data_IF_914222294359
#
_entry.id   IF_914222294359
#
_cell.length_a   1.000
_cell.length_b   1.000
_cell.length_c   1.000
_cell.angle_alpha   90.00
_cell.angle_beta   90.00
_cell.angle_gamma   90.00
#
_symmetry.space_group_name_H-M   'P 1'
#
loop_
_entity.id
_entity.type
_entity.pdbx_description
1 polymer ?
#
# COMPACT_ATOMS: atom_id res chain seq x y z
N UNK A 1 6.11 6.39 -1.14
CA UNK A 1 4.43 6.76 -0.83
C UNK A 1 4.16 7.99 0.04
N UNK A 2 3.91 8.86 -1.00
CA UNK A 2 3.50 10.04 -0.34
C UNK A 2 2.70 9.99 0.91
N UNK A 3 2.92 10.94 1.95
CA UNK A 3 2.06 11.29 3.10
C UNK A 3 0.94 11.59 2.45
N UNK A 4 -0.32 11.61 3.32
CA UNK A 4 -1.83 11.93 2.99
C UNK A 4 -1.58 13.24 4.00
N UNK A 5 -0.66 13.43 4.79
CA UNK A 5 -0.49 15.34 4.99
C UNK A 5 0.97 15.64 5.09
N UNK A 6 1.21 16.63 4.67
CA UNK A 6 2.44 17.14 5.35
C UNK A 6 2.40 18.25 6.29
N UNK A 7 2.99 18.21 7.55
CA UNK A 7 3.21 18.93 8.39
C UNK A 7 4.81 19.52 7.84
N UNK A 8 4.99 20.99 8.44
CA UNK A 8 6.09 21.79 8.27
C UNK A 8 7.36 20.90 8.66
N UNK A 9 7.44 20.47 9.79
CA UNK A 9 8.45 19.13 10.40
C UNK A 9 8.51 17.93 9.83
N UNK A 10 7.54 17.39 9.41
CA UNK A 10 7.01 16.28 8.51
C UNK A 10 8.18 16.32 7.04
N UNK A 11 7.45 17.41 6.62
CA UNK A 11 8.31 17.92 4.95
C UNK A 11 9.81 17.89 5.54
N UNK A 12 10.31 19.05 6.42
CA UNK A 12 11.53 19.04 7.06
C UNK A 12 12.21 17.91 6.97
N UNK A 13 11.63 17.45 7.98
CA UNK A 13 12.50 15.45 8.18
C UNK A 13 13.03 15.16 6.93
N UNK A 14 11.49 14.77 5.81
CA UNK A 14 11.27 13.84 4.55
C UNK A 14 12.83 14.34 4.11
N UNK A 15 13.05 15.94 3.78
CA UNK A 15 14.17 16.49 2.98
C UNK A 15 15.37 16.42 3.37
N UNK A 16 15.42 16.11 5.18
CA UNK A 16 16.29 16.44 5.60
C UNK A 16 17.14 14.61 5.65
N UNK A 17 16.40 13.91 5.42
CA UNK A 17 16.44 11.92 4.92
C UNK A 17 16.99 11.84 4.01
N UNK A 18 16.60 12.88 3.25
CA UNK A 18 16.91 12.36 1.31
C UNK A 18 18.36 13.59 1.26
N UNK A 19 18.66 14.56 2.08
CA UNK A 19 19.70 15.16 1.65
C UNK A 19 20.89 14.84 2.15
N UNK A 20 20.91 14.18 3.36
CA UNK A 20 21.71 13.73 4.85
C UNK A 20 22.12 12.34 4.71
N UNK A 21 20.84 11.22 4.30
CA UNK A 21 20.96 9.93 4.17
C UNK A 21 21.72 9.99 3.04
N UNK A 22 21.80 10.55 2.03
CA UNK A 22 22.34 9.96 0.66
C UNK A 22 21.82 9.13 -0.09
N UNK A 23 20.50 8.53 0.27
CA UNK A 23 19.62 8.06 -0.75
C UNK A 23 19.00 8.28 -1.94
N UNK A 24 18.71 7.52 -3.15
CA UNK A 24 17.67 7.47 -3.46
C UNK A 24 16.42 7.44 -3.64
N UNK A 25 15.72 8.37 -3.59
CA UNK A 25 14.78 8.74 -3.49
C UNK A 25 13.31 8.62 -4.52
N UNK A 26 12.59 7.59 -4.49
CA UNK A 26 11.37 7.40 -5.40
C UNK A 26 10.34 7.77 -4.29
N UNK A 27 9.60 8.70 -4.83
CA UNK A 27 8.18 9.17 -4.21
C UNK A 27 7.04 9.08 -4.88
N UNK A 28 6.01 8.42 -4.79
CA UNK A 28 4.92 7.17 -5.31
C UNK A 28 3.84 8.23 -5.04
N UNK A 29 2.91 8.80 -6.02
CA UNK A 29 1.89 9.76 -5.05
C UNK A 29 0.61 8.86 -5.76
N UNK A 30 -0.10 8.56 -5.13
CA UNK A 30 -1.42 7.74 -6.28
C UNK A 30 -2.14 9.33 -6.44
N UNK A 31 -3.70 8.54 -7.09
CA UNK A 31 -4.59 9.02 -7.81
C UNK A 31 -5.13 9.92 -6.45
N UNK A 32 -5.36 10.54 -5.70
CA UNK A 32 -6.46 11.26 -5.21
C UNK A 32 -7.89 10.84 -4.80
N UNK A 33 -8.61 10.78 -6.27
CA UNK A 33 -9.42 10.80 -6.31
C UNK A 33 -9.89 9.43 -6.35
N UNK A 34 -9.43 8.63 -6.51
CA UNK A 34 -9.36 6.73 -6.36
C UNK A 34 -8.91 6.63 -4.98
N UNK A 35 -8.11 6.99 -4.94
CA UNK A 35 -7.29 6.76 -3.09
C UNK A 35 -9.22 7.33 -2.29
N UNK A 36 -9.64 8.04 -2.81
CA UNK A 36 -10.66 8.74 -1.50
C UNK A 36 -11.88 7.81 -2.11
N UNK A 37 -12.32 7.53 -3.29
CA UNK A 37 -13.67 6.70 -3.33
C UNK A 37 -13.52 5.03 -2.58
N UNK A 38 -11.92 4.57 -2.70
CA UNK A 38 -11.15 3.33 -1.59
C UNK A 38 -11.50 3.34 -0.39
N UNK A 39 -10.74 4.67 -0.10
CA UNK A 39 -10.93 5.05 1.32
C UNK A 39 -12.70 5.28 1.87
N UNK A 40 -13.46 5.46 0.96
CA UNK A 40 -14.65 5.43 1.49
C UNK A 40 -15.07 3.93 1.80
N UNK A 41 -15.52 3.35 0.62
CA UNK A 41 -15.44 2.19 0.80
C UNK A 41 -15.24 0.78 1.70
N UNK A 42 -13.57 1.08 2.13
CA UNK A 42 -13.41 0.45 2.91
C UNK A 42 -14.04 0.59 4.50
N UNK A 43 -13.78 2.15 4.68
CA UNK A 43 -14.73 2.64 5.79
C UNK A 43 -15.85 1.97 6.09
N UNK A 44 -16.58 2.11 4.95
CA UNK A 44 -18.46 1.94 4.77
C UNK A 44 -18.25 0.72 5.24
N UNK A 45 -17.32 -0.43 4.56
CA UNK A 45 -17.63 -2.38 4.64
C UNK A 45 -16.62 -2.65 5.76
N UNK A 46 -15.95 -2.16 5.75
CA UNK A 46 -14.55 -2.45 7.42
C UNK A 46 -14.31 -1.96 8.20
N UNK A 47 -14.83 -0.29 8.43
CA UNK A 47 -14.57 0.74 9.08
C UNK A 47 -13.73 1.08 9.20
N UNK A 48 -12.36 0.73 7.88
CA UNK A 48 -10.87 1.03 8.58
C UNK A 48 -10.44 1.80 6.78
N UNK A 49 -10.55 3.07 7.24
CA UNK A 49 -10.12 3.86 5.66
C UNK A 49 -8.81 3.96 5.42
N UNK A 50 -8.07 3.24 6.03
CA UNK A 50 -6.55 3.71 5.76
C UNK A 50 -6.04 2.24 5.27
N UNK A 51 -7.12 1.04 4.89
CA UNK A 51 -6.74 -0.19 4.14
C UNK A 51 -5.82 0.25 2.64
N UNK A 52 -6.62 0.73 2.05
CA UNK A 52 -6.27 1.04 0.58
C UNK A 52 -4.56 1.56 0.53
N UNK A 53 -4.44 3.05 1.53
CA UNK A 53 -3.35 3.51 1.82
C UNK A 53 -2.05 2.12 2.15
N UNK A 54 -2.64 1.29 3.25
CA UNK A 54 -1.52 0.54 3.54
C UNK A 54 -1.38 -0.66 2.48
N UNK A 55 -2.16 -0.98 1.76
CA UNK A 55 -2.08 -1.88 0.37
C UNK A 55 -1.35 -0.91 -0.88
N UNK A 56 -1.24 0.65 -0.98
CA UNK A 56 -0.19 0.98 -1.75
C UNK A 56 0.65 1.02 -1.42
N UNK A 57 1.39 1.27 0.04
CA UNK A 57 2.93 1.09 0.69
C UNK A 57 3.37 0.02 -0.03
N UNK A 58 2.91 -1.31 0.36
CA UNK A 58 3.25 -2.44 -0.04
C UNK A 58 3.36 -2.70 -1.09
N UNK A 59 2.61 -2.70 -2.36
CA UNK A 59 2.49 -2.97 -3.55
C UNK A 59 3.45 -1.99 -4.20
N UNK A 60 3.37 -0.49 -3.78
CA UNK A 60 4.71 0.35 -4.91
C UNK A 60 6.10 -0.09 -4.35
N UNK A 61 6.07 -1.53 -2.83
CA UNK A 61 7.52 -1.65 -3.00
C UNK A 61 7.98 -3.06 -3.68
N UNK A 62 6.96 -3.80 -3.62
CA UNK A 62 7.51 -4.49 -4.32
C UNK A 62 7.63 -4.55 -6.55
N UNK A 63 5.99 -3.75 -6.74
CA UNK A 63 6.64 -2.67 -8.09
C UNK A 63 7.83 -2.37 -7.84
N UNK A 64 8.62 -1.95 -7.01
CA UNK A 64 9.49 -1.39 -7.55
C UNK A 64 10.85 -1.97 -7.16
N UNK A 65 10.77 -2.89 -6.92
CA UNK A 65 11.90 -4.08 -6.36
C UNK A 65 11.84 -4.76 -7.68
N UNK A 66 10.55 -5.00 -8.31
CA UNK A 66 10.72 -5.57 -9.60
C UNK A 66 11.15 -4.41 -10.67
N UNK A 67 11.20 -3.65 -10.79
CA UNK A 67 11.23 -2.66 -11.70
C UNK A 67 12.63 -2.43 -11.87
N UNK A 68 13.17 -2.81 -10.75
CA UNK A 68 15.25 -1.95 -10.84
C UNK A 68 15.66 -3.35 -9.86
N UNK A 69 15.03 -4.92 -10.32
CA UNK A 69 15.78 -6.35 -9.86
C UNK A 69 16.37 -5.75 -8.66
N UNK A 70 15.91 -5.71 -7.53
CA UNK A 70 16.11 -5.24 -6.29
C UNK A 70 15.92 -7.06 -5.90
N UNK A 71 16.63 -7.33 -5.31
CA UNK A 71 16.74 -8.72 -4.73
C UNK A 71 15.63 -8.50 -3.26
N UNK A 72 16.15 -7.74 -2.71
CA UNK A 72 15.64 -7.46 -0.90
C UNK A 72 15.23 -6.69 -0.51
N UNK A 73 13.89 -6.39 -0.16
CA UNK A 73 13.27 -4.82 0.20
C UNK A 73 12.57 -5.00 1.66
N UNK A 74 13.51 -4.11 2.42
CA UNK A 74 13.25 -4.16 3.81
C UNK A 74 12.10 -3.52 4.03
N UNK A 75 11.22 -3.50 5.03
CA UNK A 75 10.36 -2.72 5.78
C UNK A 75 10.37 -2.31 7.09
N UNK A 76 10.58 -0.77 7.79
CA UNK A 76 10.62 -0.19 8.68
C UNK A 76 9.55 -0.75 9.87
N UNK A 77 8.52 -1.24 9.44
CA UNK A 77 7.89 -1.56 10.28
C UNK A 77 7.56 -3.42 10.60
N UNK A 78 7.84 -4.02 11.50
CA UNK A 78 7.45 -5.08 11.64
C UNK A 78 6.26 -5.45 12.30
N UNK A 79 5.63 -6.42 11.79
CA UNK A 79 4.06 -6.95 11.72
C UNK A 79 3.75 -7.27 13.20
N UNK A 80 4.85 -7.67 14.04
CA UNK A 80 4.64 -8.11 15.30
C UNK A 80 4.73 -7.11 16.21
N UNK A 81 4.75 -5.84 15.97
CA UNK A 81 4.25 -4.94 16.86
C UNK A 81 3.10 -4.28 16.87
N UNK A 82 1.84 -4.62 16.22
CA UNK A 82 1.23 -4.19 15.62
C UNK A 82 -0.11 -4.90 15.95
N UNK A 83 0.17 -6.51 16.43
CA UNK A 83 -0.65 -7.14 16.96
C UNK A 83 -1.21 -8.58 15.87
N UNK A 84 -0.51 -9.34 15.42
CA UNK A 84 -1.12 -9.99 14.29
C UNK A 84 -1.81 -11.24 15.27
N UNK A 85 -3.26 -11.50 14.69
CA UNK A 85 -4.21 -12.35 15.27
C UNK A 85 -3.34 -14.02 14.82
N UNK A 86 -2.40 -13.56 13.67
CA UNK A 86 -1.72 -14.79 13.19
C UNK A 86 0.22 -14.72 13.56
N UNK A 87 -0.33 -16.33 14.62
CA UNK A 87 1.02 -16.04 15.50
C UNK A 87 2.14 -16.71 13.99
N UNK A 88 1.85 -17.46 13.61
CA UNK A 88 2.86 -17.82 12.35
C UNK A 88 3.41 -16.79 11.62
N UNK A 89 2.90 -15.95 11.32
CA UNK A 89 3.61 -14.28 10.50
C UNK A 89 4.76 -14.55 11.61
N UNK A 90 4.47 -14.28 13.04
CA UNK A 90 5.35 -13.82 14.12
C UNK A 90 6.97 -14.49 14.07
N UNK A 91 6.95 -15.40 13.57
CA UNK A 91 8.09 -16.28 13.25
C UNK A 91 8.36 -16.71 11.96
N UNK A 92 8.43 -16.08 11.54
CA UNK A 92 8.85 -16.05 10.08
C UNK A 92 9.48 -14.98 9.72
N UNK A 93 11.08 -14.65 9.42
CA UNK A 93 11.41 -13.44 8.97
C UNK A 93 11.05 -13.07 7.37
N UNK A 94 10.39 -13.37 6.52
CA UNK A 94 10.09 -13.23 5.13
C UNK A 94 8.72 -13.16 5.41
N UNK A 95 8.10 -12.23 4.05
CA UNK A 95 6.85 -12.45 3.98
C UNK A 95 6.68 -13.82 3.05
N UNK A 96 5.58 -14.38 3.17
CA UNK A 96 5.30 -15.61 1.89
C UNK A 96 4.28 -14.84 1.32
N UNK A 97 4.43 -14.53 0.00
CA UNK A 97 3.89 -14.22 -0.83
C UNK A 97 2.32 -14.92 -1.48
N UNK A 98 2.80 -16.37 -1.76
CA UNK A 98 2.17 -17.21 -1.97
C UNK A 98 0.27 -16.58 -1.60
N UNK A 99 0.02 -16.65 -0.85
CA UNK A 99 -1.45 -16.18 -0.19
C UNK A 99 -1.75 -14.76 -1.39
N UNK A 100 -0.72 -14.19 -2.03
CA UNK A 100 -1.18 -12.94 -2.93
C UNK A 100 -1.25 -13.56 -4.02
N UNK A 101 -0.61 -14.39 -4.66
CA UNK A 101 -0.34 -15.08 -6.42
C UNK A 101 -1.92 -15.99 -6.30
N UNK A 102 -2.18 -16.79 -5.43
CA UNK A 102 -3.11 -17.67 -5.23
C UNK A 102 -4.36 -17.47 -5.22
N UNK A 103 -4.78 -16.06 -5.15
CA UNK A 103 -5.92 -15.07 -4.77
C UNK A 103 -6.40 -14.15 -5.77
N UNK A 104 -5.35 -14.52 -7.33
CA UNK A 104 -5.49 -13.21 -8.20
C UNK A 104 -6.84 -13.21 -8.84
N UNK A 105 -7.90 -14.14 -8.64
CA UNK A 105 -8.97 -13.43 -10.07
C UNK A 105 -10.36 -13.24 -8.27
N UNK A 106 -9.96 -13.00 -6.93
CA UNK A 106 -10.97 -12.21 -6.02
C UNK A 106 -10.38 -11.36 -5.50
N UNK A 107 -9.94 -10.11 -5.76
CA UNK A 107 -9.28 -8.84 -5.55
C UNK A 107 -10.56 -7.97 -4.96
N UNK A 108 -10.02 -7.82 -3.76
CA UNK A 108 -10.92 -6.83 -2.95
C UNK A 108 -10.23 -5.63 -2.26
N UNK A 109 -11.21 -3.99 -2.69
CA UNK A 109 -10.40 -3.11 -2.47
C UNK A 109 -11.63 -2.30 -1.69
N UNK A 110 -10.90 -2.28 -0.01
CA UNK A 110 -12.07 -1.75 1.19
C UNK A 110 -13.18 -2.69 1.20
N UNK A 111 -12.93 -3.69 1.33
CA UNK A 111 -14.37 -5.24 1.14
C UNK A 111 -15.28 -5.13 -0.53
N UNK A 112 -14.83 -4.30 -1.43
CA UNK A 112 -15.83 -4.61 -2.33
C UNK A 112 -14.57 -5.16 -3.44
N UNK A 113 -15.30 -5.91 -4.41
CA UNK A 113 -14.63 -6.48 -5.18
C UNK A 113 -14.52 -5.24 -6.85
N UNK A 114 -13.06 -5.45 -7.29
CA UNK A 114 -12.73 -4.48 -8.09
C UNK A 114 -13.41 -4.60 -9.36
N UNK A 115 -14.83 -5.70 -9.84
CA UNK A 115 -15.47 -5.07 -11.17
C UNK A 115 -16.61 -4.72 -10.74
N UNK A 116 -16.94 -4.51 -9.11
CA UNK A 116 -18.19 -3.52 -8.54
C UNK A 116 -17.93 -2.38 -8.94
N UNK A 117 -16.13 -2.04 -7.84
CA UNK A 117 -15.68 -0.67 -8.02
C UNK A 117 -16.28 0.11 -9.10
N UNK A 118 -15.32 -1.23 -10.60
CA UNK A 118 -15.45 -0.50 -12.09
C UNK A 118 -16.80 -0.39 -12.06
N UNK A 119 -18.07 -0.97 -12.14
CA UNK A 119 -18.87 -0.75 -12.10
C UNK A 119 -19.56 0.58 -11.56
N UNK A 120 -19.60 0.40 -10.35
CA UNK A 120 -20.25 1.68 -9.88
C UNK A 120 -19.58 3.27 -10.33
N UNK A 121 -18.24 2.92 -10.45
CA UNK A 121 -17.69 4.29 -10.73
C UNK A 121 -16.70 4.28 -12.37
N UNK A 122 -18.15 4.30 -13.00
CA UNK A 122 -17.78 4.22 -14.42
C UNK A 122 -16.65 5.16 -15.12
N UNK A 123 -15.98 6.05 -13.84
CA UNK A 123 -14.57 6.43 -14.72
C UNK A 123 -13.36 5.55 -14.33
N UNK A 124 -13.45 4.94 -13.15
CA UNK A 124 -12.43 4.39 -13.07
C UNK A 124 -12.72 2.53 -14.61
N UNK A 125 -10.94 2.72 -14.33
CA UNK A 125 -10.31 1.49 -15.18
C UNK A 125 -9.64 0.19 -14.62
N UNK A 126 -9.71 -0.98 -14.95
CA UNK A 126 -8.92 -2.09 -14.79
C UNK A 126 -7.36 -1.43 -14.16
N UNK A 127 -6.98 -0.84 -14.86
CA UNK A 127 -5.46 -0.08 -15.26
C UNK A 127 -5.17 0.85 -13.33
N UNK A 128 -6.51 1.53 -13.17
CA UNK A 128 -5.79 2.23 -12.35
C UNK A 128 -6.32 1.78 -10.62
N UNK A 129 -6.64 -0.27 -10.73
CA UNK A 129 -6.43 -1.00 -10.06
C UNK A 129 -4.99 -1.46 -9.58
N UNK A 130 -4.34 -1.76 -10.74
CA UNK A 130 -3.11 -2.32 -10.61
C UNK A 130 -2.00 -1.43 -9.94
#
# INVERSE_FOLDING_TARGET
YSPILYTDIGFRNLRAWIDVGGFDNILFSPNGKLTSILAREAFINLLHPMQPFKFGIKSIAAKTALKYDIKLVMFGEPYAEYGSEDNSSVSSPSYNIDWIINDSEDIFFGGTHYKDIIKKYQWVKENDLN
#
